data_IF_101998667151
#
_entry.id   IF_101998667151
#
_cell.length_a   1.000
_cell.length_b   1.000
_cell.length_c   1.000
_cell.angle_alpha   90.00
_cell.angle_beta   90.00
_cell.angle_gamma   90.00
#
_symmetry.space_group_name_H-M   'P 1'
#
loop_
_entity.id
_entity.type
_entity.pdbx_description
1 polymer ?
#
# COMPACT_ATOMS: atom_id res chain seq x y z
N UNK A 1 19.98 -44.45 -49.20
CA UNK A 1 19.87 -43.85 -49.96
C UNK A 1 19.24 -42.50 -49.44
N UNK A 2 19.00 -41.62 -49.49
CA UNK A 2 19.07 -39.71 -49.44
C UNK A 2 18.58 -39.40 -47.77
N UNK A 3 19.63 -38.49 -47.24
CA UNK A 3 19.70 -36.87 -47.79
C UNK A 3 18.50 -36.02 -48.11
N UNK A 4 18.68 -34.84 -46.91
CA UNK A 4 18.55 -33.75 -46.69
C UNK A 4 18.19 -33.08 -45.71
N UNK A 5 18.67 -31.78 -44.63
CA UNK A 5 19.32 -30.85 -45.16
C UNK A 5 18.62 -29.63 -45.32
N UNK A 6 17.95 -28.69 -44.16
CA UNK A 6 17.70 -27.43 -45.06
C UNK A 6 17.23 -26.90 -43.51
N UNK A 7 18.39 -25.68 -42.91
CA UNK A 7 18.53 -24.68 -43.24
C UNK A 7 17.60 -23.26 -43.36
N UNK A 8 18.34 -22.30 -42.40
CA UNK A 8 17.36 -21.13 -41.92
C UNK A 8 16.84 -20.17 -43.35
N UNK A 9 16.15 -18.77 -42.83
CA UNK A 9 16.63 -17.98 -42.41
C UNK A 9 16.39 -17.18 -41.74
N UNK A 10 17.47 -16.46 -40.92
CA UNK A 10 17.24 -14.98 -40.22
C UNK A 10 16.36 -14.16 -41.03
N UNK A 11 15.81 -13.20 -40.72
CA UNK A 11 15.35 -11.83 -40.80
C UNK A 11 15.82 -10.96 -39.99
N UNK A 12 16.73 -9.85 -40.07
CA UNK A 12 16.64 -8.33 -39.31
C UNK A 12 16.09 -7.18 -40.23
N UNK A 13 15.37 -6.65 -39.92
CA UNK A 13 16.01 -5.52 -40.28
C UNK A 13 14.90 -4.46 -39.00
N UNK A 14 15.24 -3.33 -38.42
CA UNK A 14 15.85 -2.22 -38.89
C UNK A 14 16.09 -0.86 -38.01
N UNK A 15 16.97 -0.50 -37.79
CA UNK A 15 17.25 0.70 -37.12
C UNK A 15 16.53 1.94 -37.39
N UNK A 16 15.65 3.00 -37.11
CA UNK A 16 16.11 4.92 -37.62
C UNK A 16 15.92 5.04 -36.10
N UNK A 17 16.52 6.40 -36.02
CA UNK A 17 17.06 7.52 -35.30
C UNK A 17 15.73 8.67 -35.34
N UNK A 18 15.85 9.04 -34.01
CA UNK A 18 15.53 10.56 -34.02
C UNK A 18 15.63 11.28 -32.79
N UNK A 19 16.47 12.19 -32.98
CA UNK A 19 17.27 12.98 -31.82
C UNK A 19 17.04 14.71 -31.75
N UNK A 20 16.95 14.79 -30.25
CA UNK A 20 16.73 16.78 -30.56
C UNK A 20 15.45 17.02 -29.49
N UNK A 21 15.87 17.40 -28.41
CA UNK A 21 17.12 18.54 -27.60
C UNK A 21 16.23 19.79 -27.87
N UNK A 22 16.60 20.26 -27.04
CA UNK A 22 16.24 22.11 -26.43
C UNK A 22 15.01 22.51 -25.89
N UNK A 23 14.62 22.62 -25.15
CA UNK A 23 15.13 23.62 -24.08
C UNK A 23 15.02 25.31 -24.63
N UNK A 24 14.14 25.87 -23.47
CA UNK A 24 13.98 27.42 -23.68
C UNK A 24 12.93 27.88 -22.26
N UNK A 25 13.80 28.86 -21.80
CA UNK A 25 13.72 29.23 -20.69
C UNK A 25 13.31 30.33 -20.70
N UNK A 26 12.38 30.91 -19.77
CA UNK A 26 12.26 32.19 -19.36
C UNK A 26 11.51 33.63 -20.32
N UNK A 27 10.49 34.31 -19.83
CA UNK A 27 10.84 35.61 -19.60
C UNK A 27 10.26 35.96 -17.74
N UNK A 28 11.13 36.72 -17.39
CA UNK A 28 11.17 37.58 -16.04
C UNK A 28 10.18 38.35 -16.66
N UNK A 29 9.50 39.37 -15.51
CA UNK A 29 9.08 40.38 -15.54
C UNK A 29 9.06 40.49 -14.28
N UNK A 30 9.43 41.73 -13.74
CA UNK A 30 9.80 43.01 -13.01
C UNK A 30 8.37 43.77 -12.68
N UNK A 31 8.36 43.50 -11.12
CA UNK A 31 7.75 44.99 -11.12
C UNK A 31 8.36 45.11 -9.51
N UNK A 32 8.90 46.50 -9.39
CA UNK A 32 9.95 46.82 -8.03
C UNK A 32 8.48 47.84 -7.38
N UNK A 33 9.13 48.07 -5.83
CA UNK A 33 8.45 48.63 -5.41
C UNK A 33 7.55 48.26 -4.23
N UNK A 34 7.51 48.54 -2.87
CA UNK A 34 7.61 49.38 -2.15
C UNK A 34 8.75 48.82 -0.31
N UNK A 35 9.78 49.33 -0.10
CA UNK A 35 10.14 49.49 1.36
C UNK A 35 9.54 49.84 2.10
N UNK A 36 8.92 49.95 3.21
CA UNK A 36 9.23 50.53 4.85
C UNK A 36 9.44 49.84 5.61
N UNK A 37 10.66 49.74 6.49
CA UNK A 37 11.40 49.05 7.53
C UNK A 37 10.68 49.57 9.04
N UNK A 38 10.43 48.71 9.86
CA UNK A 38 10.39 49.37 11.26
C UNK A 38 10.37 48.25 12.37
N UNK A 39 11.34 48.35 13.61
CA UNK A 39 12.04 47.85 13.77
C UNK A 39 11.89 47.74 15.63
N UNK A 40 12.11 46.42 16.37
CA UNK A 40 11.66 45.39 17.34
C UNK A 40 12.01 46.39 18.51
N UNK A 41 10.89 45.65 19.28
CA UNK A 41 12.15 44.48 20.28
C UNK A 41 11.92 43.37 20.67
N UNK A 42 13.05 42.28 21.02
CA UNK A 42 13.32 41.41 21.50
C UNK A 42 12.71 40.74 22.88
N UNK A 43 12.01 39.93 23.14
CA UNK A 43 11.79 39.22 24.55
C UNK A 43 11.57 38.19 24.02
N UNK A 44 12.24 36.64 25.18
CA UNK A 44 13.09 35.73 24.60
C UNK A 44 12.42 35.47 26.08
N UNK A 45 11.95 34.28 26.50
CA UNK A 45 12.59 32.73 26.97
C UNK A 45 11.78 31.24 27.03
N UNK A 46 12.76 29.97 26.81
CA UNK A 46 13.78 29.58 26.67
C UNK A 46 13.73 28.10 26.23
N UNK A 47 14.80 28.06 25.53
CA UNK A 47 15.12 26.93 25.30
C UNK A 47 14.59 25.16 25.98
N UNK A 48 14.44 24.24 25.20
CA UNK A 48 14.84 23.26 25.29
C UNK A 48 14.02 22.08 24.43
N UNK A 49 14.23 21.49 23.21
CA UNK A 49 14.55 19.88 22.69
C UNK A 49 12.92 19.42 22.02
N UNK A 50 12.83 19.81 20.78
CA UNK A 50 12.44 18.45 20.11
C UNK A 50 12.09 18.90 18.60
N UNK A 51 12.75 18.05 18.28
CA UNK A 51 12.89 18.03 16.39
C UNK A 51 11.51 17.46 16.04
N UNK A 52 10.18 18.15 16.09
CA UNK A 52 8.57 17.86 16.09
C UNK A 52 8.33 18.30 14.28
N UNK A 53 8.80 17.57 13.46
CA UNK A 53 8.40 18.16 12.33
C UNK A 53 7.18 17.19 11.69
N UNK A 54 6.11 18.34 12.00
CA UNK A 54 4.76 18.45 10.64
C UNK A 54 4.29 17.20 10.19
N UNK A 55 4.00 16.50 11.16
CA UNK A 55 2.71 14.80 10.97
C UNK A 55 1.50 15.19 11.83
N UNK A 56 1.30 15.84 12.33
CA UNK A 56 0.00 16.32 13.53
C UNK A 56 -0.70 17.04 11.88
N UNK A 57 -0.34 18.09 11.11
CA UNK A 57 -1.16 18.88 10.93
C UNK A 57 -2.02 18.71 9.27
N UNK A 58 -1.87 17.57 8.65
CA UNK A 58 -2.23 16.94 7.70
C UNK A 58 -3.72 16.02 7.77
N UNK A 59 -3.71 15.82 9.50
CA UNK A 59 -4.94 15.23 9.47
C UNK A 59 -6.48 16.06 9.52
N UNK A 60 -6.34 17.33 9.62
CA UNK A 60 -7.47 18.16 10.36
C UNK A 60 -7.88 18.73 8.90
N UNK A 61 -7.80 18.30 7.59
CA UNK A 61 -8.05 19.23 6.52
C UNK A 61 -8.87 18.10 5.32
N UNK A 62 -9.66 17.03 5.90
CA UNK A 62 -10.28 16.20 4.79
C UNK A 62 -11.66 16.15 5.05
N UNK A 63 -12.50 16.71 6.21
CA UNK A 63 -13.89 17.09 6.39
C UNK A 63 -14.55 18.15 5.65
N UNK A 64 -14.40 19.01 4.62
CA UNK A 64 -15.25 19.53 4.00
C UNK A 64 -15.39 18.96 2.64
N UNK A 65 -16.05 17.84 2.70
CA UNK A 65 -16.20 17.56 1.46
C UNK A 65 -17.53 16.35 1.31
N UNK A 66 -18.11 16.81 2.48
CA UNK A 66 -19.62 16.22 2.75
C UNK A 66 -21.02 16.37 1.99
N UNK A 67 -20.86 17.31 0.71
CA UNK A 67 -21.91 17.25 0.02
C UNK A 67 -22.31 16.94 -1.45
N UNK A 68 -23.00 15.94 -1.58
CA UNK A 68 -23.23 14.83 -2.88
C UNK A 68 -22.46 13.80 -2.80
N UNK A 69 -22.96 12.63 -2.89
CA UNK A 69 -22.09 11.49 -2.97
C UNK A 69 -21.47 10.63 -2.40
N UNK A 70 -20.93 10.91 -1.37
CA UNK A 70 -19.55 10.59 -0.78
C UNK A 70 -19.74 9.50 0.63
N UNK A 71 -20.52 9.03 0.93
CA UNK A 71 -20.91 7.93 1.74
C UNK A 71 -20.52 6.69 1.49
N UNK A 72 -19.86 5.97 0.63
CA UNK A 72 -19.53 4.97 -0.50
C UNK A 72 -18.07 5.09 -0.05
N UNK A 73 -17.42 6.44 0.68
CA UNK A 73 -15.82 5.81 0.72
C UNK A 73 -15.48 6.21 2.54
N UNK A 74 -15.99 4.73 3.04
CA UNK A 74 -16.46 4.72 3.89
C UNK A 74 -15.20 4.54 5.14
N UNK A 75 -15.44 4.36 6.67
CA UNK A 75 -14.82 4.89 7.43
C UNK A 75 -13.36 4.08 7.70
N UNK A 76 -12.38 4.76 7.95
CA UNK A 76 -11.26 4.38 7.55
C UNK A 76 -11.03 3.36 8.77
N UNK A 77 -10.27 2.42 9.12
CA UNK A 77 -10.42 1.78 10.33
C UNK A 77 -8.52 1.43 10.59
N UNK A 78 -8.45 1.81 11.88
CA UNK A 78 -7.16 1.36 12.44
C UNK A 78 -7.27 0.05 13.21
N UNK A 79 -6.46 -1.19 12.36
CA UNK A 79 -6.84 -2.70 13.06
C UNK A 79 -5.49 -3.24 12.61
N UNK A 80 -5.10 -4.29 13.64
CA UNK A 80 -4.07 -5.60 13.16
C UNK A 80 -5.19 -6.71 12.72
N UNK A 81 -4.03 -7.48 11.84
CA UNK A 81 -4.91 -8.55 11.16
C UNK A 81 -4.32 -10.07 12.35
N UNK A 82 -5.14 -10.04 13.26
CA UNK A 82 -4.70 -11.40 13.96
C UNK A 82 -4.65 -12.70 13.08
N UNK A 83 -3.62 -13.44 12.87
CA UNK A 83 -4.11 -15.24 12.47
C UNK A 83 -3.79 -16.20 13.99
N UNK A 84 -4.97 -16.79 13.90
CA UNK A 84 -4.23 -17.77 15.53
C UNK A 84 -3.46 -19.05 14.94
N UNK A 85 -2.82 -19.04 13.28
CA UNK A 85 -1.84 -20.11 13.41
C UNK A 85 -0.69 -20.25 14.14
N UNK A 86 -0.53 -21.53 14.50
CA UNK A 86 1.26 -21.60 15.62
C UNK A 86 1.40 -21.15 16.76
N UNK A 87 2.10 -20.32 16.86
CA UNK A 87 1.86 -19.18 18.36
C UNK A 87 1.19 -17.77 18.43
N UNK A 88 0.77 -17.84 17.28
CA UNK A 88 -0.44 -16.28 16.75
C UNK A 88 0.11 -15.54 16.27
N UNK A 89 0.11 -14.86 14.76
CA UNK A 89 0.52 -13.92 14.36
C UNK A 89 -0.36 -12.67 14.07
N UNK A 90 -0.06 -11.25 13.78
CA UNK A 90 -0.16 -10.22 13.58
C UNK A 90 0.65 -10.02 11.98
N UNK A 91 -0.44 -9.75 10.87
CA UNK A 91 0.14 -9.83 9.30
C UNK A 91 1.03 -8.17 9.80
N UNK A 92 2.12 -8.01 9.55
CA UNK A 92 3.07 -6.63 9.61
C UNK A 92 3.96 -6.69 7.72
N UNK A 93 4.12 -5.19 8.18
CA UNK A 93 4.57 -4.58 6.20
C UNK A 93 6.06 -4.39 6.52
N UNK A 94 7.00 -4.79 6.46
CA UNK A 94 8.15 -4.05 6.98
C UNK A 94 8.35 -3.36 6.06
N UNK A 95 9.63 -2.23 6.47
CA UNK A 95 10.24 -1.27 6.10
C UNK A 95 10.84 -1.40 4.50
N UNK A 96 11.35 -3.01 4.10
CA UNK A 96 11.86 -3.82 3.29
C UNK A 96 10.90 -4.02 2.15
N UNK A 97 10.17 -3.85 2.08
CA UNK A 97 8.43 -3.88 1.60
C UNK A 97 7.93 -5.84 2.45
N UNK A 98 8.86 -6.49 2.78
CA UNK A 98 8.44 -7.48 3.20
C UNK A 98 7.19 -7.49 3.88
N UNK A 99 6.61 -8.40 3.68
CA UNK A 99 5.34 -8.96 4.61
C UNK A 99 5.09 -10.83 5.23
N UNK A 100 5.25 -10.46 6.16
CA UNK A 100 5.00 -11.30 7.50
C UNK A 100 4.21 -11.35 8.49
N UNK A 101 4.34 -12.36 9.59
CA UNK A 101 3.64 -12.61 10.26
C UNK A 101 4.75 -12.48 11.64
N UNK A 102 4.33 -11.51 13.00
CA UNK A 102 5.03 -11.13 13.94
C UNK A 102 4.06 -11.92 15.15
N UNK A 103 4.72 -12.26 15.80
CA UNK A 103 4.19 -12.69 17.26
C UNK A 103 3.31 -12.07 17.89
N UNK A 104 4.19 -10.76 18.38
CA UNK A 104 3.81 -9.63 19.42
C UNK A 104 3.98 -8.42 18.61
N UNK A 105 2.77 -7.67 18.80
CA UNK A 105 2.47 -5.97 17.98
C UNK A 105 3.63 -5.21 18.16
N UNK A 106 3.66 -5.37 17.07
CA UNK A 106 4.84 -3.75 16.29
C UNK A 106 3.90 -2.64 15.76
N UNK A 107 4.63 -1.38 15.68
CA UNK A 107 3.91 -0.62 14.75
C UNK A 107 4.02 -0.89 13.19
N UNK A 108 4.83 -1.94 12.70
CA UNK A 108 4.34 -2.43 11.57
C UNK A 108 3.38 -3.09 11.09
N UNK A 109 2.79 -3.73 12.53
CA UNK A 109 1.43 -4.58 12.01
C UNK A 109 -0.15 -3.90 12.28
N UNK A 110 0.14 -1.90 12.40
CA UNK A 110 -0.73 -1.53 12.64
C UNK A 110 -1.38 -1.32 10.96
N UNK A 111 -2.70 -1.14 10.42
CA UNK A 111 -3.10 -1.23 9.42
C UNK A 111 -3.93 -0.07 8.88
N UNK A 112 -3.80 0.30 8.03
CA UNK A 112 -5.28 1.39 7.70
C UNK A 112 -5.98 0.51 6.64
N UNK A 113 -7.24 0.22 7.45
CA UNK A 113 -8.34 -0.69 6.71
C UNK A 113 -9.24 0.49 5.57
N UNK A 114 -9.19 0.91 4.45
CA UNK A 114 -10.03 1.93 3.90
C UNK A 114 -10.96 0.59 2.63
N UNK A 115 -12.60 1.40 3.12
CA UNK A 115 -12.76 0.85 2.65
C UNK A 115 -12.84 1.32 0.62
N UNK A 116 -13.27 0.50 -0.44
CA UNK A 116 -13.38 0.61 -1.68
C UNK A 116 -14.69 0.37 -2.04
N UNK A 117 -15.04 -0.56 -1.95
CA UNK A 117 -16.78 -0.28 -2.12
C UNK A 117 -17.27 -1.78 -1.10
N UNK A 118 -18.59 -1.85 -1.03
CA UNK A 118 -19.45 -2.42 -0.55
C UNK A 118 -18.59 -3.84 0.15
N UNK A 119 -18.04 -3.97 1.13
CA UNK A 119 -16.90 -5.35 1.70
C UNK A 119 -15.80 -5.84 0.88
N UNK A 120 -15.05 -4.97 0.69
CA UNK A 120 -13.78 -4.62 -0.49
C UNK A 120 -12.79 -3.54 0.49
N UNK A 121 -11.62 -3.91 0.49
CA UNK A 121 -11.08 -2.95 1.57
C UNK A 121 -9.84 -3.21 0.82
N UNK A 122 -9.49 -1.76 1.32
CA UNK A 122 -7.40 -1.80 1.38
C UNK A 122 -6.96 -2.21 2.27
N UNK A 123 -5.85 -2.64 2.60
CA UNK A 123 -4.94 -3.11 3.24
C UNK A 123 -3.71 -2.22 3.42
N UNK A 124 -3.44 -0.81 4.29
CA UNK A 124 -2.52 -0.09 4.00
C UNK A 124 -1.64 -0.46 5.52
N UNK A 125 0.05 -0.62 5.13
CA UNK A 125 1.08 -0.66 6.28
C UNK A 125 0.90 0.97 6.60
N UNK A 126 1.16 1.37 7.92
CA UNK A 126 0.52 2.80 8.37
C UNK A 126 2.02 3.38 8.87
N UNK A 127 2.87 2.45 9.13
CA UNK A 127 4.47 2.75 9.12
C UNK A 127 5.10 3.20 8.46
N UNK A 128 4.98 1.75 7.52
CA UNK A 128 5.86 1.15 6.07
C UNK A 128 5.47 2.05 4.79
N UNK A 129 4.22 2.17 4.88
CA UNK A 129 3.43 3.56 3.76
C UNK A 129 3.66 2.35 2.44
N UNK A 130 3.08 0.93 2.70
CA UNK A 130 2.89 0.37 1.60
C UNK A 130 1.85 -0.57 2.03
N UNK A 131 0.96 -0.24 0.74
CA UNK A 131 -0.11 -1.69 0.25
C UNK A 131 0.11 -3.09 0.40
N UNK A 132 -0.80 -3.54 1.03
CA UNK A 132 -0.60 -4.79 0.92
C UNK A 132 -1.27 -5.36 -0.14
N UNK A 133 -0.64 -6.10 -1.20
CA UNK A 133 -1.26 -6.62 -2.34
C UNK A 133 -0.99 -8.16 -3.25
N UNK A 134 -1.62 -8.63 -3.91
CA UNK A 134 -1.91 -9.71 -4.32
C UNK A 134 -1.49 -10.21 -5.75
N UNK A 135 -0.33 -10.80 -6.53
CA UNK A 135 0.34 -10.95 -7.85
C UNK A 135 -0.76 -12.10 -8.05
N UNK A 136 -1.10 -12.12 -9.14
CA UNK A 136 -1.95 -13.23 -10.07
C UNK A 136 -1.27 -15.10 -9.84
N UNK A 137 -0.04 -15.02 -9.43
CA UNK A 137 0.67 -15.93 -9.08
C UNK A 137 -0.16 -16.78 -7.49
N UNK A 138 -0.88 -15.74 -6.71
CA UNK A 138 -0.77 -15.41 -5.35
C UNK A 138 0.07 -15.07 -4.50
N UNK A 139 1.07 -14.88 -4.93
CA UNK A 139 2.02 -13.88 -4.09
C UNK A 139 1.82 -12.62 -3.46
N UNK A 140 1.79 -12.84 -1.97
CA UNK A 140 1.79 -11.17 -1.46
C UNK A 140 2.56 -10.27 -1.84
N UNK A 141 2.52 -9.18 -2.09
CA UNK A 141 3.88 -8.28 -1.57
C UNK A 141 3.27 -6.92 -1.63
N UNK A 142 4.42 -6.27 -1.57
CA UNK A 142 3.99 -4.52 -0.87
C UNK A 142 3.89 -3.38 -2.34
N UNK A 143 3.12 -2.70 -2.50
CA UNK A 143 2.51 -1.98 -3.45
C UNK A 143 3.23 -0.68 -3.21
N UNK A 144 3.90 0.70 -3.37
CA UNK A 144 3.78 1.99 -3.14
C UNK A 144 2.57 2.86 -3.61
N UNK A 145 2.18 2.12 -4.44
CA UNK A 145 1.05 2.89 -5.40
C UNK A 145 -0.08 1.65 -4.91
N UNK A 146 -1.39 2.76 -5.03
CA UNK A 146 -2.72 1.63 -5.22
C UNK A 146 -2.64 1.36 -6.63
N UNK A 147 -3.78 0.37 -6.70
CA UNK A 147 -3.93 0.00 -7.65
C UNK A 147 -4.93 -1.88 -7.36
N UNK A 148 -5.49 -2.52 -8.50
CA UNK A 148 -6.69 -3.01 -8.27
C UNK A 148 -6.02 -4.33 -7.79
N UNK A 149 -4.98 -4.82 -7.53
CA UNK A 149 -3.91 -5.66 -6.44
C UNK A 149 -4.30 -5.84 -5.38
N UNK A 150 -3.96 -4.31 -4.93
CA UNK A 150 -4.71 -4.19 -3.57
C UNK A 150 -5.48 -4.25 -2.82
N UNK A 151 -7.16 -4.77 -3.50
CA UNK A 151 -8.25 -4.89 -3.11
C UNK A 151 -8.45 -6.24 -2.90
N UNK A 152 -9.37 -6.16 -1.35
CA UNK A 152 -9.60 -7.72 -1.20
C UNK A 152 -11.26 -7.63 -0.55
N UNK A 153 -12.17 -8.70 -0.94
CA UNK A 153 -13.13 -8.73 -0.31
C UNK A 153 -12.96 -9.41 0.81
N UNK A 154 -13.54 -8.35 2.16
CA UNK A 154 -13.69 -8.91 3.40
C UNK A 154 -14.82 -10.06 3.37
N UNK A 155 -14.18 -11.51 3.80
CA UNK A 155 -15.67 -12.59 4.13
C UNK A 155 -15.89 -12.38 5.63
N UNK A 156 -16.88 -12.25 5.86
CA UNK A 156 -16.99 -13.30 7.32
C UNK A 156 -17.09 -14.33 7.15
N UNK A 157 -16.80 -15.00 7.85
CA UNK A 157 -16.68 -16.58 8.09
C UNK A 157 -17.73 -17.28 10.03
N UNK A 158 -18.11 -18.86 9.15
CA UNK A 158 -18.80 -19.38 10.62
C UNK A 158 -18.40 -19.18 11.56
N UNK A 159 -16.88 -19.29 11.70
CA UNK A 159 -16.26 -19.21 13.18
C UNK A 159 -15.69 -17.48 13.71
N UNK A 160 -16.60 -16.58 13.08
CA UNK A 160 -15.97 -14.83 13.30
C UNK A 160 -15.13 -14.64 13.43
N UNK A 161 -14.17 -15.05 12.65
CA UNK A 161 -13.07 -14.84 11.83
C UNK A 161 -13.39 -14.17 10.39
N UNK A 162 -12.53 -13.05 10.20
CA UNK A 162 -12.50 -12.71 8.51
C UNK A 162 -11.58 -13.14 7.59
N UNK A 163 -11.93 -13.56 6.55
CA UNK A 163 -10.96 -14.04 5.26
C UNK A 163 -11.21 -12.99 4.20
N UNK A 164 -9.81 -12.95 3.87
CA UNK A 164 -9.33 -11.81 2.98
C UNK A 164 -9.05 -12.10 1.03
N UNK A 165 -9.89 -12.45 0.33
CA UNK A 165 -10.01 -12.87 -0.74
C UNK A 165 -9.47 -11.45 -1.57
N UNK A 166 -8.49 -12.12 -2.93
CA UNK A 166 -8.00 -10.96 -3.98
C UNK A 166 -9.75 -10.68 -4.79
N UNK A 167 -9.73 -9.15 -4.90
CA UNK A 167 -10.64 -8.55 -6.10
C UNK A 167 -10.57 -9.30 -7.18
N UNK A 168 -8.96 -9.18 -7.87
CA UNK A 168 -8.66 -9.02 -8.74
C UNK A 168 -8.44 -10.45 -8.97
N UNK A 169 -8.10 -11.19 -8.18
CA UNK A 169 -7.97 -13.21 -8.70
C UNK A 169 -8.60 -13.97 -7.20
N UNK A 170 -10.29 -13.96 -7.86
CA UNK A 170 -11.08 -14.76 -6.98
C UNK A 170 -10.35 -15.93 -6.54
N UNK A 171 -11.06 -16.22 -5.79
CA UNK A 171 -10.37 -18.02 -5.05
C UNK A 171 -8.92 -17.89 -4.65
N UNK A 172 -8.91 -16.59 -4.66
CA UNK A 172 -6.99 -16.26 -3.90
C UNK A 172 -7.38 -15.95 -2.83
N UNK A 173 -6.46 -16.42 -1.24
CA UNK A 173 -6.89 -15.51 0.27
C UNK A 173 -5.51 -14.99 0.74
N UNK A 174 -5.58 -14.14 1.28
CA UNK A 174 -4.18 -14.04 1.86
C UNK A 174 -4.07 -14.88 3.13
N UNK A 175 -3.15 -15.28 3.14
CA UNK A 175 -2.55 -16.09 4.12
C UNK A 175 -1.50 -16.20 5.00
N UNK A 176 -1.54 -16.40 6.30
CA UNK A 176 0.02 -16.99 7.01
C UNK A 176 0.24 -17.97 7.57
N UNK A 177 1.40 -18.70 7.14
CA UNK A 177 1.85 -20.54 7.60
C UNK A 177 1.94 -19.94 9.18
N UNK A 178 1.88 -21.41 9.83
CA UNK A 178 2.61 -21.80 11.17
C UNK A 178 4.06 -20.89 11.64
N UNK A 179 4.57 -20.47 10.80
CA UNK A 179 6.53 -19.85 11.38
C UNK A 179 5.60 -18.91 10.78
N UNK A 180 4.64 -18.09 10.54
CA UNK A 180 4.51 -16.58 10.23
C UNK A 180 4.66 -16.09 8.84
N UNK A 181 4.90 -17.09 8.04
CA UNK A 181 5.55 -16.74 6.51
C UNK A 181 4.51 -16.53 5.83
N UNK A 182 4.22 -15.86 4.80
CA UNK A 182 2.87 -15.81 3.87
C UNK A 182 2.82 -17.17 3.26
N UNK A 183 1.53 -17.53 2.78
CA UNK A 183 1.21 -18.43 1.77
C UNK A 183 0.81 -18.24 0.89
N UNK A 184 0.96 -18.34 -0.75
CA UNK A 184 0.46 -18.22 -1.75
C UNK A 184 -0.89 -18.74 -1.52
N UNK A 185 -1.72 -17.49 -1.95
CA UNK A 185 -3.49 -17.42 -2.17
C UNK A 185 -3.78 -18.26 -2.63
N UNK A 186 -3.20 -18.51 -4.08
CA UNK A 186 -4.22 -20.13 -5.04
C UNK A 186 -3.76 -21.58 -4.06
N UNK A 187 -3.30 -21.49 -3.05
CA UNK A 187 -2.91 -22.63 -2.46
C UNK A 187 -3.80 -23.14 -0.86
N UNK A 188 -4.32 -21.83 -0.78
CA UNK A 188 -5.15 -21.52 0.63
C UNK A 188 -6.76 -21.61 0.12
N UNK A 189 -7.51 -22.21 1.18
CA UNK A 189 -8.59 -21.58 1.03
C UNK A 189 -9.11 -21.17 2.30
N UNK A 190 -10.37 -20.54 1.89
CA UNK A 190 -11.64 -19.87 3.42
C UNK A 190 -11.78 -21.24 4.69
N UNK A 191 -11.64 -22.77 4.42
CA UNK A 191 -11.87 -23.25 5.06
C UNK A 191 -11.19 -23.42 6.13
N UNK A 192 -9.37 -23.12 5.73
CA UNK A 192 -8.22 -23.27 6.37
C UNK A 192 -8.08 -22.08 6.94
N UNK A 193 -7.72 -22.59 8.47
CA UNK A 193 -6.95 -22.12 9.53
C UNK A 193 -5.56 -20.95 9.33
N UNK A 194 -5.31 -20.76 8.43
CA UNK A 194 -4.22 -20.14 7.70
C UNK A 194 -4.74 -18.77 7.29
N UNK A 195 -6.13 -18.31 6.74
CA UNK A 195 -6.50 -17.32 5.91
C UNK A 195 -7.79 -17.19 7.17
N UNK A 196 -7.77 -17.36 8.22
CA UNK A 196 -8.60 -16.49 9.07
C UNK A 196 -7.52 -15.86 9.88
N UNK A 197 -8.32 -14.55 10.06
CA UNK A 197 -7.86 -13.13 10.51
C UNK A 197 -8.98 -12.61 11.34
N UNK A 198 -8.59 -12.12 12.63
CA UNK A 198 -9.06 -11.49 13.78
C UNK A 198 -8.87 -9.95 13.68
N UNK A 199 -9.62 -8.92 12.64
CA UNK A 199 -9.31 -7.64 13.57
C UNK A 199 -9.31 -7.07 14.90
N UNK A 200 -8.08 -7.04 15.54
CA UNK A 200 -8.13 -6.06 16.75
C UNK A 200 -7.71 -4.71 16.64
N UNK A 201 -7.76 -4.10 17.81
CA UNK A 201 -7.51 -2.72 17.92
C UNK A 201 -5.83 -2.40 18.14
#
# INVERSE_FOLDING_TARGET
>A
MSIQMSLLPLLLCGLLVHKGRSSAAFPLVRTALNVTVESGPDETPPCTGSQAWTWASQWDKSDESAKDGGYLMGIKRLRRLYCKVGIGFHIEVLPDGKIMGAHNEDSYSLLEMSPVERGVVTLFGVRSGFFIAMSNSGQLYSSVHYGPECEFRERLLANHYNAYESAAYPGMYIGLGRTGRTKRGNRVTPNMTVTHFLPRI
#
